data_IF_254461669241
#
_entry.id   IF_254461669241
#
_cell.length_a   1.000
_cell.length_b   1.000
_cell.length_c   1.000
_cell.angle_alpha   90.00
_cell.angle_beta   90.00
_cell.angle_gamma   90.00
#
_symmetry.space_group_name_H-M   'P 1'
#
loop_
_entity.id
_entity.type
_entity.pdbx_description
1 polymer ?
#
# COMPACT_ATOMS: atom_id res chain seq x y z
N UNK A 1 -18.54 27.12 38.99
CA UNK A 1 -18.33 25.52 38.22
C UNK A 1 -19.08 25.24 36.97
N UNK A 2 -18.56 24.96 36.05
CA UNK A 2 -18.96 24.24 35.12
C UNK A 2 -18.25 23.62 34.15
N UNK A 3 -18.36 22.08 33.93
CA UNK A 3 -17.74 21.16 33.06
C UNK A 3 -16.49 21.52 32.58
N UNK A 4 -15.85 20.42 33.57
CA UNK A 4 -14.66 19.66 32.78
C UNK A 4 -14.67 18.15 32.34
N UNK A 5 -15.82 17.97 31.84
CA UNK A 5 -16.42 16.49 31.62
C UNK A 5 -16.48 15.87 30.55
N UNK A 6 -16.45 16.25 29.48
CA UNK A 6 -16.38 16.54 28.07
C UNK A 6 -15.54 15.79 27.05
N UNK A 7 -14.22 16.01 27.25
CA UNK A 7 -13.42 15.32 26.54
C UNK A 7 -13.13 13.65 26.32
N UNK A 8 -13.72 13.29 27.45
CA UNK A 8 -13.05 11.67 27.57
C UNK A 8 -14.57 10.86 26.87
N UNK A 9 -15.50 11.80 26.47
CA UNK A 9 -17.15 11.12 25.64
C UNK A 9 -16.32 11.11 24.13
N UNK A 10 -15.69 12.01 23.98
CA UNK A 10 -15.61 12.45 21.99
C UNK A 10 -14.44 11.40 21.91
N UNK A 11 -13.18 10.89 22.81
CA UNK A 11 -12.31 10.43 22.46
C UNK A 11 -12.64 8.68 22.44
N UNK A 12 -13.36 8.19 22.96
CA UNK A 12 -14.36 7.05 23.22
C UNK A 12 -14.75 6.32 21.89
N UNK A 13 -15.52 6.73 20.87
CA UNK A 13 -15.93 6.57 19.80
C UNK A 13 -14.44 6.16 18.92
N UNK A 14 -13.10 6.89 18.62
CA UNK A 14 -12.07 6.78 18.11
C UNK A 14 -11.13 5.65 18.95
N UNK A 15 -11.12 5.99 19.93
CA UNK A 15 -10.60 4.17 20.65
C UNK A 15 -11.33 2.95 20.13
N UNK A 16 -12.62 3.02 20.21
CA UNK A 16 -13.34 2.05 19.75
C UNK A 16 -12.82 1.61 18.34
N UNK A 17 -12.97 2.45 17.18
CA UNK A 17 -12.68 2.27 15.96
C UNK A 17 -11.66 1.48 15.85
N UNK A 18 -10.00 2.36 16.99
CA UNK A 18 -8.96 1.33 16.90
C UNK A 18 -8.86 -0.32 17.57
N UNK A 19 -10.22 -0.67 18.01
CA UNK A 19 -10.18 -1.38 18.49
C UNK A 19 -11.44 -2.34 18.44
N UNK A 20 -12.07 -2.39 17.01
CA UNK A 20 -12.11 -3.28 15.90
C UNK A 20 -11.49 -4.28 15.31
N UNK A 21 -11.39 -5.23 16.12
CA UNK A 21 -10.79 -6.59 15.50
C UNK A 21 -11.74 -6.57 14.46
N UNK A 22 -11.58 -6.51 13.35
CA UNK A 22 -11.87 -7.67 12.27
C UNK A 22 -11.05 -9.15 12.19
N UNK A 23 -11.92 -10.13 12.85
CA UNK A 23 -11.26 -11.11 13.92
C UNK A 23 -10.49 -11.35 13.59
N UNK A 24 -8.77 -11.54 13.82
CA UNK A 24 -8.01 -12.66 13.66
C UNK A 24 -7.95 -13.45 14.42
N UNK A 25 -8.63 -14.40 13.89
CA UNK A 25 -8.40 -16.22 14.08
C UNK A 25 -6.48 -15.68 13.66
N UNK A 26 -6.07 -16.10 14.84
CA UNK A 26 -4.69 -16.14 15.76
C UNK A 26 -3.70 -16.33 14.45
N UNK A 27 -3.18 -15.26 13.35
CA UNK A 27 -2.23 -15.18 12.30
C UNK A 27 -1.18 -15.45 12.92
N UNK A 28 -0.64 -16.45 12.82
CA UNK A 28 0.84 -17.44 12.72
C UNK A 28 2.16 -16.22 11.94
N UNK A 29 2.85 -15.90 12.32
CA UNK A 29 3.66 -14.79 11.87
C UNK A 29 4.04 -15.84 10.61
N UNK A 30 3.19 -15.61 9.48
CA UNK A 30 4.12 -16.60 7.67
C UNK A 30 5.45 -15.83 8.01
N UNK A 31 5.94 -17.11 7.27
CA UNK A 31 7.17 -17.32 7.07
C UNK A 31 7.66 -16.32 5.87
N UNK A 32 8.94 -15.14 6.07
CA UNK A 32 8.85 -14.12 5.48
C UNK A 32 9.74 -14.81 3.95
N UNK A 33 9.25 -13.88 3.19
CA UNK A 33 10.42 -14.40 1.65
C UNK A 33 11.50 -14.36 2.26
N UNK A 34 12.77 -15.56 1.90
CA UNK A 34 14.22 -15.92 2.31
C UNK A 34 15.12 -15.05 1.21
N UNK A 35 14.42 -15.02 0.29
CA UNK A 35 14.82 -14.17 -0.69
C UNK A 35 15.40 -12.44 -0.36
N UNK A 36 14.53 -12.26 0.99
CA UNK A 36 14.15 -10.50 1.41
C UNK A 36 16.13 -10.45 2.30
N UNK A 37 16.81 -9.69 1.94
CA UNK A 37 17.99 -9.22 2.58
C UNK A 37 17.68 -8.38 3.59
N UNK A 38 17.82 -8.54 4.82
CA UNK A 38 17.90 -7.37 5.60
C UNK A 38 19.19 -6.45 5.42
N UNK A 39 19.23 -5.17 5.28
CA UNK A 39 20.34 -4.88 5.13
C UNK A 39 20.36 -3.48 6.72
N UNK A 40 22.15 -4.43 7.10
CA UNK A 40 21.53 -3.64 8.60
C UNK A 40 22.59 -2.29 8.54
N UNK A 41 23.36 -1.86 7.50
CA UNK A 41 23.95 -0.55 7.29
C UNK A 41 23.65 0.13 6.27
N UNK A 42 22.67 1.71 6.12
CA UNK A 42 23.00 2.49 5.21
C UNK A 42 22.92 3.75 5.61
N UNK A 43 22.34 4.56 4.51
CA UNK A 43 22.88 6.17 5.44
C UNK A 43 21.83 6.83 6.28
N UNK A 44 21.85 7.83 6.46
CA UNK A 44 20.62 8.15 7.78
C UNK A 44 19.57 8.55 7.98
N UNK A 45 18.94 7.54 9.23
CA UNK A 45 17.61 6.99 9.21
C UNK A 45 17.28 7.39 10.67
N UNK A 46 16.44 8.95 10.52
CA UNK A 46 15.84 9.61 11.53
C UNK A 46 14.13 9.00 11.76
N UNK A 47 13.86 8.22 10.59
CA UNK A 47 12.63 7.64 11.15
C UNK A 47 13.03 6.70 11.16
N UNK A 48 13.74 5.87 12.17
CA UNK A 48 14.26 4.46 12.48
C UNK A 48 13.61 3.39 11.68
N UNK A 49 13.66 3.54 10.79
CA UNK A 49 13.41 2.13 9.61
C UNK A 49 13.76 1.43 9.19
N UNK A 50 13.33 0.06 9.42
CA UNK A 50 14.05 -1.22 8.20
C UNK A 50 14.28 -1.50 7.31
N UNK A 51 15.41 -1.68 6.79
CA UNK A 51 15.90 -1.75 5.37
C UNK A 51 15.70 -3.04 5.17
N UNK A 52 14.42 -3.61 4.18
CA UNK A 52 15.18 -4.67 3.13
C UNK A 52 15.22 -4.73 1.62
N UNK A 53 15.85 -5.82 0.98
CA UNK A 53 15.80 -5.26 -0.47
C UNK A 53 15.94 -6.94 -1.12
N UNK A 54 15.58 -6.96 -2.00
CA UNK A 54 16.07 -7.98 -2.96
C UNK A 54 16.59 -7.32 -4.26
N UNK A 55 17.73 -8.15 -5.15
CA UNK A 55 18.38 -7.85 -5.92
C UNK A 55 18.41 -9.46 -6.71
N UNK A 56 17.77 -9.52 -8.31
CA UNK A 56 18.19 -10.44 -8.81
C UNK A 56 19.52 -10.91 -9.43
N UNK A 57 20.19 -12.01 -9.04
CA UNK A 57 21.36 -12.65 -9.00
C UNK A 57 22.28 -12.33 -10.49
N UNK A 58 21.40 -11.58 -11.57
CA UNK A 58 22.22 -11.16 -12.54
C UNK A 58 21.87 -9.93 -13.12
N UNK A 59 21.54 -9.36 -12.14
CA UNK A 59 20.60 -8.08 -12.19
C UNK A 59 22.10 -6.77 -13.14
N UNK A 60 21.51 -6.23 -14.06
CA UNK A 60 22.44 -5.88 -14.84
C UNK A 60 22.77 -3.97 -14.37
N UNK A 61 23.58 -3.31 -14.73
CA UNK A 61 24.00 -2.24 -14.25
C UNK A 61 22.95 -1.64 -15.22
N UNK A 62 22.41 -0.32 -14.72
CA UNK A 62 21.89 0.52 -15.20
C UNK A 62 20.04 -0.07 -14.87
N UNK A 63 20.02 -1.02 -14.55
CA UNK A 63 18.54 -1.71 -13.81
C UNK A 63 17.54 -0.34 -13.08
N UNK A 64 16.81 -0.40 -13.03
CA UNK A 64 15.41 0.63 -12.77
C UNK A 64 15.50 0.09 -10.84
N UNK A 65 15.23 0.78 -10.16
CA UNK A 65 14.65 0.41 -8.74
C UNK A 65 13.21 0.76 -8.43
N UNK A 66 12.71 -0.40 -7.29
CA UNK A 66 11.54 -0.33 -6.87
C UNK A 66 11.41 -0.35 -6.07
N UNK A 67 10.84 0.84 -5.11
CA UNK A 67 10.55 0.97 -3.77
C UNK A 67 8.83 0.57 -3.36
N UNK A 68 9.00 -0.59 -2.43
CA UNK A 68 7.59 -1.53 -2.18
C UNK A 68 6.96 -0.41 -0.96
N UNK A 69 5.99 -0.15 -0.63
CA UNK A 69 5.67 0.11 0.77
C UNK A 69 4.39 -0.36 1.55
N UNK A 70 4.65 -1.25 2.29
CA UNK A 70 3.57 -2.13 2.93
C UNK A 70 2.51 -0.96 3.77
N UNK A 71 1.16 -1.93 3.99
CA UNK A 71 0.21 -1.26 4.43
C UNK A 71 0.52 -1.05 5.85
N UNK A 72 -0.99 -0.44 6.72
CA UNK A 72 -0.86 -0.83 8.33
C UNK A 72 -1.28 -2.50 8.19
N UNK A 73 -0.42 -2.89 9.38
CA UNK A 73 -0.27 -4.37 10.38
C UNK A 73 -0.15 -5.02 9.50
N UNK A 74 0.90 -5.13 8.26
CA UNK A 74 1.86 -5.93 7.49
C UNK A 74 2.98 -5.43 7.86
N UNK A 75 4.41 -5.98 7.07
CA UNK A 75 5.86 -6.31 7.16
C UNK A 75 6.06 -6.21 5.99
N UNK A 76 7.09 -5.92 5.57
CA UNK A 76 7.86 -6.19 3.90
C UNK A 76 7.60 -7.38 3.50
N UNK A 77 8.10 -8.53 4.38
CA UNK A 77 7.89 -9.60 3.91
C UNK A 77 6.45 -10.27 3.58
N UNK A 78 5.17 -10.42 4.48
CA UNK A 78 3.84 -10.37 4.61
C UNK A 78 3.57 -9.62 3.21
N UNK A 79 3.94 -8.30 2.64
CA UNK A 79 3.43 -7.58 1.86
C UNK A 79 3.52 -8.04 0.55
N UNK A 80 5.07 -8.59 0.17
CA UNK A 80 6.03 -9.21 -0.75
C UNK A 80 5.27 -10.44 -1.11
N UNK A 81 4.68 -11.40 0.03
CA UNK A 81 4.25 -12.58 -0.39
C UNK A 81 3.40 -12.56 -0.88
N UNK A 82 1.76 -11.67 -0.83
CA UNK A 82 1.35 -11.44 -1.82
C UNK A 82 1.32 -10.77 -3.53
N UNK A 83 2.07 -9.38 -2.82
CA UNK A 83 2.68 -9.03 -3.99
C UNK A 83 2.95 -9.04 -5.25
N UNK A 84 4.26 -9.80 -4.80
CA UNK A 84 4.80 -11.02 -5.63
C UNK A 84 6.43 -9.80 -6.70
N UNK A 85 6.25 -8.91 -6.03
CA UNK A 85 7.44 -7.78 -6.34
C UNK A 85 9.00 -8.03 -7.14
N UNK A 86 9.42 -9.48 -6.18
CA UNK A 86 10.61 -9.97 -6.06
C UNK A 86 10.62 -11.14 -7.80
N UNK A 87 9.59 -11.58 -7.66
CA UNK A 87 8.86 -12.17 -9.08
C UNK A 87 8.80 -11.17 -9.85
N UNK A 88 8.60 -10.48 -10.06
CA UNK A 88 8.26 -9.71 -10.91
C UNK A 88 9.54 -8.89 -11.42
N UNK A 89 10.48 -8.69 -10.46
CA UNK A 89 11.87 -7.90 -10.15
C UNK A 89 12.75 -9.15 -11.07
N UNK A 90 12.10 -10.48 -11.21
CA UNK A 90 13.24 -11.56 -11.67
C UNK A 90 12.48 -11.82 -13.08
N UNK A 91 11.59 -11.55 -13.65
CA UNK A 91 10.88 -11.19 -14.93
C UNK A 91 11.43 -9.91 -15.61
N UNK A 92 11.50 -9.14 -15.03
CA UNK A 92 11.57 -7.99 -15.50
C UNK A 92 12.88 -7.38 -15.74
N UNK A 93 13.71 -7.44 -14.44
CA UNK A 93 15.41 -7.43 -14.80
C UNK A 93 15.12 -5.86 -13.94
N UNK A 94 14.80 -5.67 -12.72
CA UNK A 94 14.60 -4.55 -11.61
C UNK A 94 15.26 -4.89 -10.00
N UNK A 95 15.91 -4.13 -9.38
CA UNK A 95 15.81 -4.45 -8.39
C UNK A 95 14.67 -3.74 -7.28
N UNK A 96 14.18 -4.26 -6.02
CA UNK A 96 13.28 -3.77 -5.09
C UNK A 96 13.84 -3.16 -3.82
N UNK A 97 13.56 -2.49 -3.13
CA UNK A 97 13.77 -1.91 -1.76
C UNK A 97 12.27 -2.44 -0.98
N UNK A 98 12.66 -2.62 0.20
CA UNK A 98 11.68 -2.46 1.22
C UNK A 98 11.72 -2.09 2.24
N UNK A 99 11.33 -0.60 2.93
CA UNK A 99 11.46 -0.32 4.07
C UNK A 99 10.20 -0.66 4.57
N UNK A 100 10.25 -0.75 6.00
CA UNK A 100 9.40 -1.81 6.99
C UNK A 100 9.28 -0.56 8.02
N UNK A 101 8.29 -0.86 8.28
CA UNK A 101 8.04 0.13 9.61
C UNK A 101 7.73 -0.76 10.64
N UNK A 102 7.94 -0.42 12.29
CA UNK A 102 8.35 -1.39 13.37
C UNK A 102 7.14 -0.63 14.42
N UNK A 103 6.98 -1.33 15.05
CA UNK A 103 6.08 -1.29 16.39
C UNK A 103 6.53 -0.12 17.39
N UNK A 104 7.93 0.26 17.48
CA UNK A 104 8.32 1.20 18.48
C UNK A 104 7.85 2.66 17.81
N UNK A 105 7.59 3.01 16.28
CA UNK A 105 7.23 4.42 16.22
C UNK A 105 5.74 4.16 15.26
N UNK A 106 5.23 3.33 15.45
CA UNK A 106 3.98 3.15 15.35
C UNK A 106 3.36 2.36 15.75
N UNK A 107 2.27 1.58 16.57
CA UNK A 107 1.65 0.65 17.34
C UNK A 107 1.11 -0.39 16.03
N UNK A 108 0.45 -0.06 14.86
CA UNK A 108 0.08 -0.42 13.88
C UNK A 108 0.77 -0.52 12.81
N UNK A 109 1.99 -0.67 12.60
CA UNK A 109 2.91 -0.43 11.77
C UNK A 109 2.62 0.15 10.86
N UNK A 110 1.73 1.29 10.90
CA UNK A 110 1.68 2.32 9.47
C UNK A 110 2.71 3.05 9.47
N UNK A 111 2.79 3.63 8.16
CA UNK A 111 3.98 5.07 7.83
C UNK A 111 3.12 5.77 8.64
N UNK A 112 4.07 7.06 9.16
CA UNK A 112 3.25 7.86 9.29
C UNK A 112 2.88 9.31 8.95
N UNK A 113 2.48 8.76 7.52
CA UNK A 113 2.28 10.09 6.44
C UNK A 113 1.44 11.24 6.60
N UNK A 114 0.53 11.33 8.71
CA UNK A 114 0.11 12.11 8.87
C UNK A 114 0.84 13.37 9.59
N UNK A 115 2.55 12.95 9.46
CA UNK A 115 3.08 13.57 10.92
C UNK A 115 4.08 14.62 9.91
N UNK A 116 3.93 16.08 9.74
CA UNK A 116 4.93 16.55 9.01
C UNK A 116 6.19 16.06 8.82
N UNK A 117 7.13 15.70 10.45
CA UNK A 117 8.10 15.67 10.62
C UNK A 117 8.42 14.19 9.77
N UNK A 118 7.71 13.72 9.89
CA UNK A 118 8.09 11.82 9.13
C UNK A 118 7.73 12.00 7.33
N UNK A 119 7.11 13.06 6.86
CA UNK A 119 7.13 13.20 5.69
C UNK A 119 8.08 14.29 4.86
N UNK A 120 8.21 14.99 5.43
CA UNK A 120 9.16 16.63 4.67
C UNK A 120 10.45 16.03 4.56
N UNK A 121 10.89 16.55 3.10
CA UNK A 121 12.22 16.91 2.69
C UNK A 121 13.53 16.99 3.55
N UNK A 122 14.47 15.71 3.44
CA UNK A 122 15.52 16.00 4.60
C UNK A 122 15.31 15.06 6.40
N UNK A 123 14.16 14.59 6.73
CA UNK A 123 13.17 14.39 7.96
C UNK A 123 13.05 13.28 7.65
N UNK A 124 12.57 12.45 9.18
CA UNK A 124 12.34 11.29 9.55
C UNK A 124 11.87 10.18 8.23
N UNK A 125 10.76 9.21 8.34
CA UNK A 125 10.58 8.33 7.58
C UNK A 125 10.86 8.38 6.24
N UNK A 126 11.09 9.52 5.47
CA UNK A 126 11.02 10.21 4.48
C UNK A 126 12.38 10.16 3.71
N UNK A 127 13.19 10.70 4.67
CA UNK A 127 14.59 11.06 4.84
C UNK A 127 15.20 9.43 4.46
N UNK A 128 14.92 8.64 5.53
CA UNK A 128 15.16 7.04 5.61
C UNK A 128 14.76 6.26 4.59
N UNK A 129 14.16 6.44 4.37
CA UNK A 129 13.84 5.67 2.90
C UNK A 129 14.73 6.58 1.45
N UNK A 130 14.89 7.51 1.71
CA UNK A 130 15.89 8.32 0.37
C UNK A 130 17.16 7.45 0.63
N UNK A 131 17.67 7.40 1.57
CA UNK A 131 18.90 7.08 1.94
C UNK A 131 18.94 5.63 1.35
N UNK A 132 18.21 4.92 2.34
CA UNK A 132 17.93 3.30 1.87
C UNK A 132 18.09 3.24 0.04
N UNK A 133 17.39 4.12 -0.73
CA UNK A 133 16.97 4.30 -2.22
C UNK A 133 18.68 4.58 -3.20
N UNK A 134 19.10 5.66 -1.69
CA UNK A 134 20.86 6.37 -2.25
C UNK A 134 21.57 4.84 -2.32
N UNK A 135 21.63 3.96 -1.21
CA UNK A 135 22.44 2.96 -0.70
C UNK A 135 22.28 1.62 -2.36
N UNK A 136 20.80 1.12 -2.21
CA UNK A 136 20.77 0.53 -3.55
C UNK A 136 21.47 1.21 -4.83
N UNK A 137 20.91 2.04 -5.08
CA UNK A 137 21.38 2.87 -6.22
C UNK A 137 23.00 2.38 -6.36
N UNK A 138 23.84 3.33 -5.50
CA UNK A 138 24.91 3.33 -5.20
C UNK A 138 26.11 1.65 -5.46
N UNK A 139 25.08 1.56 -4.24
CA UNK A 139 25.83 -0.44 -4.37
C UNK A 139 25.66 -1.15 -5.41
N UNK A 140 24.62 -0.92 -6.00
CA UNK A 140 24.23 -2.31 -7.42
C UNK A 140 24.17 -1.39 -8.61
N UNK A 141 24.49 -0.22 -8.67
CA UNK A 141 25.43 0.64 -10.07
C UNK A 141 23.41 0.81 -11.01
N UNK A 142 22.61 1.39 -9.99
CA UNK A 142 21.42 0.87 -10.89
C UNK A 142 20.97 2.98 -11.43
N UNK A 143 20.57 2.59 -12.89
CA UNK A 143 20.09 4.21 -13.19
C UNK A 143 19.25 5.42 -12.28
N UNK A 144 19.75 6.34 -11.67
CA UNK A 144 18.88 6.93 -10.98
C UNK A 144 17.71 8.10 -11.79
N UNK A 145 17.88 7.43 -12.81
CA UNK A 145 16.87 8.14 -13.72
C UNK A 145 15.26 7.20 -13.74
N UNK A 146 15.57 6.05 -13.07
CA UNK A 146 14.69 4.19 -12.84
C UNK A 146 14.20 4.07 -11.84
N UNK A 147 13.99 5.19 -10.53
CA UNK A 147 13.73 4.90 -9.36
C UNK A 147 12.20 4.88 -9.45
N UNK A 148 11.08 3.61 -8.89
CA UNK A 148 10.10 4.07 -8.88
C UNK A 148 9.42 3.93 -7.37
N UNK A 149 8.33 4.41 -6.89
CA UNK A 149 7.96 3.79 -5.59
C UNK A 149 6.43 3.58 -5.37
N UNK A 150 5.91 2.48 -5.21
CA UNK A 150 4.47 2.37 -4.82
C UNK A 150 4.05 1.87 -3.16
N UNK A 151 2.98 1.73 -3.04
CA UNK A 151 2.69 1.41 -1.73
C UNK A 151 1.07 1.21 -1.42
N UNK A 152 0.47 0.73 -0.33
CA UNK A 152 -1.11 0.43 0.27
C UNK A 152 -1.01 1.40 1.22
N UNK A 153 -2.40 1.88 1.01
CA UNK A 153 -3.13 2.77 1.85
C UNK A 153 -2.18 3.39 2.83
N UNK A 154 -1.29 3.46 4.34
CA UNK A 154 -0.66 4.22 4.68
C UNK A 154 0.67 4.20 4.22
N UNK A 155 1.42 3.27 3.31
CA UNK A 155 2.87 3.01 2.56
C UNK A 155 2.02 3.57 1.24
N UNK A 156 0.68 4.02 0.69
CA UNK A 156 0.48 4.84 -0.52
C UNK A 156 0.35 6.42 -0.28
N UNK A 157 -0.07 6.75 0.96
CA UNK A 157 -0.23 8.15 1.03
C UNK A 157 1.64 8.56 1.52
N UNK A 158 2.46 7.56 2.08
CA UNK A 158 3.69 7.66 2.07
C UNK A 158 4.48 8.10 0.69
N UNK A 159 3.50 6.74 -0.08
CA UNK A 159 4.25 7.15 -1.91
C UNK A 159 3.78 8.33 -2.18
N UNK A 160 2.68 9.21 -1.92
CA UNK A 160 2.38 10.26 -2.64
C UNK A 160 3.23 11.74 -1.83
N UNK A 161 3.68 10.84 -0.21
CA UNK A 161 4.52 12.10 0.13
C UNK A 161 5.68 12.45 -0.48
N UNK A 162 6.42 11.38 -0.46
CA UNK A 162 8.05 10.76 -1.29
C UNK A 162 8.24 11.57 -2.73
N UNK A 163 6.93 11.21 -3.20
CA UNK A 163 6.95 11.88 -4.52
C UNK A 163 6.76 13.45 -4.72
N UNK A 164 6.40 14.43 -3.68
CA UNK A 164 6.46 15.51 -3.43
C UNK A 164 7.11 16.29 -2.60
N UNK A 165 7.75 15.29 -1.83
CA UNK A 165 9.34 15.59 -0.59
C UNK A 165 10.55 15.71 -1.76
N UNK A 166 10.12 14.10 -2.44
CA UNK A 166 11.66 13.93 -3.72
C UNK A 166 11.37 13.92 -4.90
N UNK A 167 11.10 14.62 -5.79
CA UNK A 167 10.38 14.42 -7.25
C UNK A 167 11.96 14.14 -7.86
N UNK A 168 12.68 14.80 -7.59
CA UNK A 168 14.19 14.90 -8.23
C UNK A 168 14.98 13.25 -8.04
N UNK A 169 14.22 12.53 -7.08
CA UNK A 169 14.64 11.04 -6.95
C UNK A 169 13.88 10.23 -7.79
N UNK A 170 12.71 9.78 -7.56
CA UNK A 170 11.35 9.52 -8.14
C UNK A 170 10.97 9.84 -9.36
N UNK A 171 11.15 8.55 -10.68
CA UNK A 171 10.54 9.03 -12.28
C UNK A 171 9.22 8.84 -12.14
N UNK A 172 8.81 7.93 -11.14
CA UNK A 172 6.93 8.01 -11.23
C UNK A 172 6.72 7.06 -10.01
N UNK A 173 5.53 6.96 -9.54
CA UNK A 173 4.65 6.51 -8.27
C UNK A 173 3.81 5.77 -8.57
N UNK A 174 2.97 4.87 -7.58
CA UNK A 174 1.89 4.38 -8.22
C UNK A 174 1.24 4.02 -6.58
N UNK A 175 0.09 5.01 -6.34
CA UNK A 175 -0.94 5.33 -5.06
C UNK A 175 -1.89 3.70 -4.94
N UNK A 176 -2.03 3.06 -4.11
CA UNK A 176 -2.82 1.89 -3.82
C UNK A 176 -3.50 1.93 -2.49
N UNK A 177 -5.17 2.17 -2.67
CA UNK A 177 -5.97 2.67 -2.28
C UNK A 177 -5.26 4.17 -0.81
N UNK A 178 -4.77 5.13 -1.36
CA UNK A 178 -3.79 6.14 -0.64
C UNK A 178 -4.51 6.91 -0.06
N UNK A 179 -3.68 8.60 -0.48
CA UNK A 179 -4.55 9.62 -0.32
C UNK A 179 -3.23 10.59 -0.80
N UNK A 180 -3.85 11.95 -1.30
CA UNK A 180 -3.00 13.07 -1.70
C UNK A 180 -2.22 13.53 -0.66
N UNK A 181 -0.77 14.22 -0.99
CA UNK A 181 0.13 14.30 -0.41
C UNK A 181 -0.24 15.94 0.32
N UNK A 182 -0.16 15.63 1.91
CA UNK A 182 -0.91 17.16 2.51
C UNK A 182 -2.19 16.77 2.85
N UNK A 183 -3.11 15.76 2.73
CA UNK A 183 -4.25 15.45 3.29
C UNK A 183 -4.56 15.74 4.83
N UNK A 184 -3.64 15.13 5.48
CA UNK A 184 -3.78 15.35 6.87
C UNK A 184 -1.89 15.94 7.31
N UNK A 185 -2.20 16.41 8.74
CA UNK A 185 -1.15 17.16 9.33
C UNK A 185 -1.19 16.72 10.91
N UNK A 186 -2.05 15.74 11.10
CA UNK A 186 -2.25 15.19 12.30
C UNK A 186 -3.58 14.04 12.40
N UNK A 187 -3.18 13.21 13.56
CA UNK A 187 -3.98 12.03 13.61
C UNK A 187 -5.59 12.53 13.69
N UNK A 188 -6.18 13.36 13.76
CA UNK A 188 -7.77 13.40 13.48
C UNK A 188 -7.99 13.93 12.27
N UNK A 189 -7.14 14.96 11.86
CA UNK A 189 -7.13 14.79 9.85
C UNK A 189 -7.01 13.80 9.15
N UNK A 190 -6.25 13.20 9.72
CA UNK A 190 -5.86 11.60 8.94
C UNK A 190 -7.19 10.71 8.57
N UNK A 191 -8.02 10.56 9.97
CA UNK A 191 -9.19 9.74 10.04
C UNK A 191 -9.87 10.53 8.99
N UNK A 192 -10.30 11.89 9.04
CA UNK A 192 -11.15 12.33 8.48
C UNK A 192 -11.15 12.57 7.00
N UNK A 193 -9.89 12.47 6.53
CA UNK A 193 -9.06 12.44 5.06
C UNK A 193 -9.74 10.97 4.48
N UNK A 194 -9.59 9.76 6.03
CA UNK A 194 -9.51 8.71 5.41
C UNK A 194 -11.21 8.18 5.14
N UNK A 195 -11.90 8.76 6.39
CA UNK A 195 -13.60 7.94 6.06
C UNK A 195 -14.40 9.15 5.05
N UNK A 196 -14.10 10.39 5.47
CA UNK A 196 -14.88 11.30 4.10
C UNK A 196 -14.24 11.75 3.35
N UNK A 197 -12.93 11.85 2.71
CA UNK A 197 -12.40 12.47 1.84
C UNK A 197 -12.28 14.23 2.15
N UNK A 198 -10.85 14.69 1.52
CA UNK A 198 -10.78 15.93 1.88
C UNK A 198 -11.08 16.65 0.27
N UNK A 199 -11.91 17.12 -0.18
CA UNK A 199 -11.84 18.24 -1.64
C UNK A 199 -11.67 19.17 -1.26
N UNK A 200 -10.44 19.91 -1.97
CA UNK A 200 -9.70 20.78 -2.07
C UNK A 200 -9.42 21.60 -3.38
N UNK A 201 -9.36 22.96 -4.33
CA UNK A 201 -9.28 23.43 -5.04
C UNK A 201 -7.76 22.55 -5.91
N UNK A 202 -7.46 22.37 -7.30
CA UNK A 202 -6.59 21.65 -8.04
C UNK A 202 -5.49 22.22 -7.99
N UNK A 203 -5.14 23.91 -7.78
CA UNK A 203 -4.38 24.35 -7.60
C UNK A 203 -3.77 24.46 -5.49
N UNK A 204 -4.50 24.27 -4.82
CA UNK A 204 -4.51 24.29 -3.48
C UNK A 204 -3.17 22.59 -3.23
N UNK A 205 -3.96 22.20 -4.02
CA UNK A 205 -3.19 20.16 -3.66
C UNK A 205 -1.85 20.61 -4.69
N UNK A 206 -1.76 21.23 -6.12
CA UNK A 206 -0.64 21.46 -7.19
C UNK A 206 0.48 22.18 -6.13
N UNK A 207 -0.11 23.25 -5.26
CA UNK A 207 0.49 23.82 -4.47
C UNK A 207 1.09 23.11 -3.52
N UNK A 208 1.15 22.54 -2.88
CA UNK A 208 1.20 21.16 -1.33
C UNK A 208 2.50 20.62 -1.98
N UNK A 209 2.08 20.34 -3.33
CA UNK A 209 3.55 19.26 -4.04
C UNK A 209 4.59 20.12 -4.57
N UNK A 210 4.56 21.52 -4.87
CA UNK A 210 5.37 22.47 -5.72
C UNK A 210 5.96 22.94 -4.31
N UNK A 211 5.61 23.48 -3.18
CA UNK A 211 6.14 23.74 -2.04
C UNK A 211 6.92 22.50 -0.94
N UNK A 212 7.04 21.44 -1.45
CA UNK A 212 7.28 20.12 -0.45
C UNK A 212 9.15 20.10 -0.85
N UNK A 213 9.29 21.04 -2.29
CA UNK A 213 11.05 20.87 -2.75
C UNK A 213 11.02 21.85 -3.48
N UNK A 214 12.23 22.42 -3.92
CA UNK A 214 12.82 23.35 -4.73
C UNK A 214 12.73 22.71 -6.41
N UNK A 215 12.05 21.48 -6.78
CA UNK A 215 11.75 21.22 -7.63
C UNK A 215 10.94 21.73 -8.62
N UNK A 216 11.39 21.83 -10.34
CA UNK A 216 10.45 22.92 -11.12
C UNK A 216 10.21 21.78 -12.34
N UNK A 217 10.56 20.59 -12.07
CA UNK A 217 10.10 19.83 -13.32
C UNK A 217 11.46 19.43 -13.51
N UNK A 218 11.32 18.44 -14.88
CA UNK A 218 10.34 17.38 -14.71
C UNK A 218 9.59 16.74 -13.89
N UNK A 219 7.96 16.41 -13.62
CA UNK A 219 7.65 15.69 -12.43
C UNK A 219 7.64 13.93 -12.49
N UNK A 220 7.12 13.43 -11.81
CA UNK A 220 7.22 12.07 -11.54
C UNK A 220 6.08 11.56 -12.20
N UNK A 221 6.05 10.47 -12.82
CA UNK A 221 4.32 9.72 -13.81
C UNK A 221 3.85 9.38 -12.52
N UNK A 222 2.37 9.46 -12.16
CA UNK A 222 1.74 8.88 -11.08
C UNK A 222 0.62 7.95 -11.69
N UNK A 223 0.98 6.68 -11.24
CA UNK A 223 -0.56 5.64 -11.52
C UNK A 223 -1.35 5.73 -10.30
N UNK A 224 -2.70 6.30 -10.03
CA UNK A 224 -3.39 5.86 -8.86
C UNK A 224 -4.75 4.83 -9.11
N UNK A 225 -4.83 3.96 -7.76
CA UNK A 225 -5.34 2.78 -8.08
C UNK A 225 -6.08 2.99 -6.67
N UNK A 226 -7.89 2.38 -7.09
CA UNK A 226 -8.54 2.53 -5.89
C UNK A 226 -9.53 1.62 -5.76
N UNK A 227 -10.34 0.64 -4.67
CA UNK A 227 -11.09 -0.23 -4.65
C UNK A 227 -13.01 0.93 -5.00
N UNK A 228 -13.44 0.70 -5.65
CA UNK A 228 -14.96 1.73 -5.85
C UNK A 228 -15.89 1.45 -4.90
N UNK A 229 -15.65 0.45 -3.53
CA UNK A 229 -16.47 0.13 -2.53
C UNK A 229 -15.91 -0.32 -1.42
N UNK A 230 -14.42 0.95 -1.32
CA UNK A 230 -13.37 1.36 -0.52
C UNK A 230 -14.21 2.20 0.98
N UNK A 231 -14.20 1.37 2.03
CA UNK A 231 -14.35 1.78 2.90
C UNK A 231 -13.56 2.41 4.17
N UNK A 232 -12.08 2.04 4.15
CA UNK A 232 -11.00 2.66 5.02
C UNK A 232 -10.46 3.69 4.69
N UNK A 233 -10.49 3.97 3.22
CA UNK A 233 -9.65 5.51 2.83
C UNK A 233 -10.79 5.18 1.41
N UNK A 234 -11.48 6.12 1.72
CA UNK A 234 -12.96 6.58 0.79
C UNK A 234 -12.49 7.03 -0.94
N UNK A 235 -13.24 6.65 -1.81
CA UNK A 235 -12.46 6.25 -3.36
C UNK A 235 -12.05 7.62 -3.61
N UNK A 236 -12.98 8.72 -3.28
CA UNK A 236 -12.67 10.23 -3.48
C UNK A 236 -11.18 10.48 -3.03
N UNK A 237 -10.72 10.20 -2.23
CA UNK A 237 -9.13 10.27 -2.11
C UNK A 237 -8.16 10.16 -3.14
N UNK A 238 -8.67 9.15 -4.22
CA UNK A 238 -8.11 8.83 -5.27
C UNK A 238 -8.31 9.66 -6.81
N UNK A 239 -9.58 10.32 -6.67
CA UNK A 239 -9.86 11.56 -7.57
C UNK A 239 -9.37 13.19 -6.75
N UNK A 240 -8.99 13.36 -5.81
CA UNK A 240 -8.26 14.23 -5.40
C UNK A 240 -6.40 14.06 -5.54
N UNK A 241 -6.06 12.82 -5.29
CA UNK A 241 -4.99 12.31 -5.83
C UNK A 241 -4.43 12.54 -7.27
N UNK A 242 -5.45 12.62 -8.43
CA UNK A 242 -5.83 12.94 -9.73
C UNK A 242 -5.56 14.26 -10.07
N UNK A 243 -6.55 15.04 -9.41
CA UNK A 243 -6.86 16.37 -9.29
C UNK A 243 -5.80 17.02 -8.84
N UNK A 244 -4.77 16.99 -8.10
CA UNK A 244 -3.49 17.41 -7.23
C UNK A 244 -2.10 17.09 -8.77
N UNK A 245 -1.94 15.87 -9.14
CA UNK A 245 -1.11 15.78 -10.26
C UNK A 245 -1.49 16.30 -11.34
N UNK A 246 -2.88 16.24 -11.76
CA UNK A 246 -3.21 17.02 -13.01
C UNK A 246 -2.68 18.69 -12.82
N UNK A 247 -2.90 19.37 -11.78
CA UNK A 247 -2.68 20.55 -11.54
C UNK A 247 -0.86 20.54 -11.48
N UNK A 248 -0.03 19.74 -10.98
CA UNK A 248 1.74 19.74 -10.90
C UNK A 248 1.43 19.81 -12.68
N UNK A 249 1.20 18.73 -13.15
CA UNK A 249 1.60 18.24 -14.44
C UNK A 249 1.00 19.31 -15.99
N UNK A 250 0.33 20.49 -15.54
CA UNK A 250 -0.53 21.74 -16.11
C UNK A 250 -1.93 20.99 -16.73
N UNK A 251 -2.22 19.79 -16.34
CA UNK A 251 -3.13 19.34 -17.34
C UNK A 251 -4.66 19.23 -16.57
N UNK A 252 -5.00 20.54 -15.81
CA UNK A 252 -6.31 20.86 -15.32
C UNK A 252 -7.51 20.74 -16.47
N UNK A 253 -7.16 21.53 -17.72
CA UNK A 253 -8.32 21.16 -18.49
C UNK A 253 -8.34 19.79 -19.18
N UNK A 254 -7.39 19.27 -18.97
CA UNK A 254 -7.00 17.84 -20.27
C UNK A 254 -8.26 16.87 -20.32
N UNK A 255 -8.77 15.88 -21.09
CA UNK A 255 -9.70 14.76 -20.83
C UNK A 255 -9.00 14.09 -20.70
N UNK A 256 -8.78 12.79 -20.31
CA UNK A 256 -8.25 11.26 -20.34
C UNK A 256 -9.15 10.34 -21.65
N UNK A 257 -8.04 9.69 -21.87
CA UNK A 257 -8.83 8.65 -22.60
C UNK A 257 -9.20 7.79 -21.30
N UNK A 258 -10.46 7.12 -21.51
CA UNK A 258 -11.14 6.38 -21.03
C UNK A 258 -11.25 4.85 -21.56
N UNK A 259 -10.90 3.92 -20.84
CA UNK A 259 -11.02 2.17 -20.57
C UNK A 259 -12.35 1.76 -20.03
N UNK A 260 -13.16 1.00 -20.09
CA UNK A 260 -13.65 -0.15 -19.33
C UNK A 260 -13.45 -1.54 -19.76
N UNK A 261 -13.48 -1.91 -18.90
CA UNK A 261 -13.44 -3.65 -19.24
C UNK A 261 -12.95 -4.30 -17.71
N UNK A 262 -13.68 -5.54 -17.46
CA UNK A 262 -13.77 -6.37 -16.35
C UNK A 262 -14.44 -5.62 -14.81
N UNK A 263 -15.25 -4.86 -15.08
CA UNK A 263 -15.68 -4.24 -13.63
C UNK A 263 -14.80 -2.40 -13.32
N UNK A 264 -13.40 -2.51 -14.38
CA UNK A 264 -12.90 -1.70 -13.79
C UNK A 264 -12.41 -0.63 -14.71
N UNK A 265 -12.72 0.40 -14.77
CA UNK A 265 -12.70 1.82 -15.00
C UNK A 265 -11.19 2.25 -15.09
N UNK A 266 -10.25 2.29 -16.29
CA UNK A 266 -8.64 2.90 -16.36
C UNK A 266 -9.32 4.41 -17.17
N UNK A 267 -8.60 5.73 -16.84
CA UNK A 267 -8.17 6.89 -17.41
C UNK A 267 -6.85 7.30 -17.40
N UNK A 268 -6.45 7.75 -18.24
CA UNK A 268 -5.28 8.25 -19.09
C UNK A 268 -4.88 9.51 -19.28
N UNK A 269 -3.95 10.21 -18.57
CA UNK A 269 -3.95 12.09 -18.94
C UNK A 269 -2.58 11.55 -19.60
N UNK A 270 -2.36 12.11 -20.92
CA UNK A 270 -1.12 12.60 -21.65
C UNK A 270 -0.71 14.03 -21.85
N UNK A 271 0.56 13.72 -21.42
CA UNK A 271 1.03 15.44 -21.69
C UNK A 271 1.10 16.01 -23.28
N UNK A 272 1.25 16.85 -23.28
CA UNK A 272 1.59 17.80 -24.79
C UNK A 272 2.88 17.06 -25.91
N UNK A 273 3.62 16.39 -25.08
CA UNK A 273 4.84 15.81 -25.95
C UNK A 273 3.89 14.35 -26.36
N UNK A 274 3.02 13.82 -25.97
CA UNK A 274 2.55 12.37 -26.36
C UNK A 274 2.91 11.38 -25.04
N UNK A 275 3.30 11.72 -24.09
CA UNK A 275 3.59 10.82 -22.96
C UNK A 275 2.38 10.56 -21.93
N UNK A 276 1.93 9.66 -21.44
CA UNK A 276 1.22 9.27 -20.32
C UNK A 276 1.65 9.62 -19.68
N UNK A 277 1.25 10.47 -18.45
CA UNK A 277 2.18 11.00 -16.98
C UNK A 277 0.90 10.62 -15.70
N UNK A 278 -0.19 10.79 -16.17
CA UNK A 278 -1.02 10.31 -14.98
C UNK A 278 -1.84 9.36 -15.50
N UNK A 279 -2.16 8.45 -14.56
CA UNK A 279 -3.58 7.12 -14.55
C UNK A 279 -4.27 7.05 -13.41
N UNK A 280 -5.47 6.56 -13.70
CA UNK A 280 -6.41 6.49 -12.37
C UNK A 280 -7.15 4.82 -13.03
N UNK A 281 -7.17 4.17 -11.98
CA UNK A 281 -7.87 2.78 -12.28
C UNK A 281 -8.48 2.54 -11.32
N UNK A 282 -10.11 3.03 -11.53
CA UNK A 282 -11.19 2.30 -10.64
C UNK A 282 -11.52 0.92 -10.31
N UNK A 283 -11.71 0.19 -9.54
CA UNK A 283 -12.17 -1.67 -9.70
C UNK A 283 -13.73 -1.42 -8.88
N UNK A 284 -14.93 -1.41 -9.53
CA UNK A 284 -16.05 -1.49 -9.57
C UNK A 284 -16.12 -2.56 -8.29
N UNK A 285 -16.65 -2.61 -7.18
CA UNK A 285 -17.09 -3.32 -6.09
C UNK A 285 -16.08 -4.13 -5.37
N UNK A 286 -14.69 -3.35 -5.50
CA UNK A 286 -13.11 -3.82 -5.10
C UNK A 286 -13.29 -3.08 -3.62
N UNK A 287 -13.05 -3.51 -2.34
CA UNK A 287 -12.94 -2.96 -0.99
C UNK A 287 -11.34 -2.24 -0.94
N UNK A 288 -11.08 -2.18 0.18
CA UNK A 288 -9.49 -1.33 0.46
C UNK A 288 -8.74 -2.59 0.07
N UNK A 289 -7.75 -2.04 -0.81
CA UNK A 289 -6.59 -3.00 -1.20
C UNK A 289 -5.86 -2.64 -2.77
N UNK A 290 -5.06 -3.89 -2.44
CA UNK A 290 -3.98 -3.84 -4.12
C UNK A 290 -5.30 -4.67 -4.95
N UNK A 291 -5.50 -4.62 -6.29
CA UNK A 291 -5.56 -5.31 -6.88
C UNK A 291 -4.78 -6.27 -7.67
N UNK A 292 -5.12 -7.68 -7.57
CA UNK A 292 -4.54 -8.98 -7.88
C UNK A 292 -5.18 -9.80 -8.66
N UNK A 293 -3.99 -10.53 -9.67
CA UNK A 293 -4.80 -11.84 -10.33
C UNK A 293 -4.15 -12.89 -10.37
N UNK A 294 -4.36 -13.92 -9.40
CA UNK A 294 -3.90 -15.06 -9.10
C UNK A 294 -3.36 -15.77 -9.74
N UNK A 295 -4.48 -15.80 -10.81
CA UNK A 295 -3.67 -16.64 -12.24
C UNK A 295 -2.60 -16.17 -12.57
N UNK A 296 -1.80 -15.20 -12.23
CA UNK A 296 -0.46 -14.47 -12.75
C UNK A 296 0.61 -15.24 -11.46
N UNK A 297 0.56 -16.05 -10.67
CA UNK A 297 0.85 -16.05 -9.35
C UNK A 297 1.16 -14.76 -8.22
N UNK A 298 0.18 -14.52 -8.46
CA UNK A 298 0.54 -13.32 -7.21
C UNK A 298 -0.97 -14.01 -6.31
N UNK A 299 -0.26 -13.97 -4.67
CA UNK A 299 -0.98 -14.60 -3.90
C UNK A 299 -2.27 -13.82 -3.01
N UNK A 300 -3.26 -14.06 -2.55
CA UNK A 300 -4.95 -13.13 -2.14
C UNK A 300 -4.12 -13.21 -0.72
N UNK A 301 -4.37 -12.19 -0.03
CA UNK A 301 -4.26 -12.40 1.23
C UNK A 301 -5.26 -10.77 2.12
N UNK A 302 -4.91 -10.15 3.21
CA UNK A 302 -5.18 -9.31 3.95
C UNK A 302 -4.86 -8.06 3.18
N UNK A 303 -5.91 -7.49 2.12
CA UNK A 303 -5.59 -6.25 1.86
C UNK A 303 -5.05 -6.62 0.14
N UNK A 304 -5.25 -7.70 -0.02
CA UNK A 304 -4.18 -8.12 -1.39
C UNK A 304 -5.43 -9.17 -1.97
N UNK A 305 -5.82 -8.33 -3.37
CA UNK A 305 -7.46 -8.62 -3.54
C UNK A 305 -7.56 -9.26 -4.93
N UNK A 306 -7.43 -10.37 -5.20
CA UNK A 306 -7.92 -11.01 -6.28
C UNK A 306 -9.50 -10.57 -7.27
N UNK A 307 -8.89 -9.58 -8.11
CA UNK A 307 -10.33 -9.21 -9.19
C UNK A 307 -9.78 -9.51 -10.14
N UNK A 308 -8.75 -10.45 -10.65
CA UNK A 308 -8.47 -11.02 -12.23
C UNK A 308 -8.12 -9.80 -12.62
N UNK A 309 -7.55 -9.26 -12.26
CA UNK A 309 -6.42 -7.51 -12.96
C UNK A 309 -5.45 -7.38 -11.40
N UNK A 310 -4.09 -7.54 -12.39
CA UNK A 310 -2.84 -7.36 -11.49
C UNK A 310 -2.69 -5.65 -11.42
N UNK A 311 -2.73 -4.84 -10.94
CA UNK A 311 -2.47 -3.96 -10.38
C UNK A 311 -0.43 -3.76 -10.65
N UNK A 312 -0.11 -4.61 -9.89
CA UNK A 312 1.70 -4.28 -10.04
C UNK A 312 2.02 -4.77 -11.55
N UNK A 313 1.45 -5.32 -12.09
CA UNK A 313 2.09 -5.53 -13.70
C UNK A 313 1.46 -4.39 -14.62
N UNK A 314 0.35 -3.65 -14.52
CA UNK A 314 -0.09 -2.68 -14.93
C UNK A 314 0.60 -1.30 -15.06
N UNK A 315 1.15 -1.46 -13.99
CA UNK A 315 2.08 -0.22 -13.14
C UNK A 315 3.08 0.14 -13.62
N UNK A 316 4.22 -1.69 -13.56
CA UNK A 316 5.05 -1.68 -14.66
C UNK A 316 4.79 -1.64 -16.11
N UNK A 317 4.21 -1.80 -16.83
CA UNK A 317 3.77 -1.19 -17.77
C UNK A 317 3.33 0.32 -18.15
N UNK A 318 2.92 0.88 -17.62
CA UNK A 318 2.55 1.93 -17.26
C UNK A 318 4.18 3.07 -17.19
N UNK A 319 4.90 2.52 -16.23
CA UNK A 319 6.41 3.22 -15.96
C UNK A 319 7.55 2.76 -17.02
N UNK A 320 6.95 1.44 -18.26
CA UNK A 320 8.00 1.50 -19.39
C UNK A 320 8.81 0.12 -18.68
N UNK A 321 8.61 -0.67 -17.89
CA UNK A 321 9.69 -0.92 -16.66
C UNK A 321 8.93 -3.11 -17.61
N UNK A 322 7.89 -3.50 -17.72
CA UNK A 322 7.51 -4.66 -18.34
C UNK A 322 8.31 -4.65 -19.86
N UNK A 323 9.39 -6.28 -19.76
CA UNK A 323 9.97 -6.54 -20.99
C UNK A 323 9.06 -6.77 -22.61
N UNK A 324 9.95 -6.67 -22.78
CA UNK A 324 8.42 -7.54 -24.65
C UNK A 324 8.42 -8.88 -24.76
N UNK A 325 9.19 -9.75 -24.04
CA UNK A 325 9.02 -10.99 -24.20
C UNK A 325 8.03 -11.21 -22.99
N UNK A 326 7.57 -10.94 -21.91
CA UNK A 326 6.23 -10.69 -21.43
C UNK A 326 5.08 -9.97 -21.57
N UNK A 327 5.27 -8.95 -22.43
CA UNK A 327 4.11 -8.29 -23.34
C UNK A 327 3.39 -9.37 -24.34
N UNK A 328 4.37 -10.41 -25.03
CA UNK A 328 3.76 -11.74 -25.84
C UNK A 328 3.27 -12.84 -25.20
N UNK A 329 3.36 -12.75 -23.71
CA UNK A 329 2.99 -14.09 -23.16
C UNK A 329 1.36 -13.45 -22.50
N UNK A 330 1.28 -11.87 -22.46
CA UNK A 330 0.07 -11.87 -21.90
C UNK A 330 -1.09 -11.56 -22.90
N UNK A 331 -0.75 -11.17 -24.67
CA UNK A 331 -1.36 -11.09 -25.54
C UNK A 331 -1.95 -12.50 -25.74
N UNK A 332 -1.41 -13.50 -25.18
CA UNK A 332 -1.73 -14.85 -25.40
C UNK A 332 -2.34 -15.91 -24.62
N UNK A 333 -2.74 -15.23 -23.57
CA UNK A 333 -3.58 -15.49 -22.27
C UNK A 333 -4.66 -16.65 -23.44
N UNK A 334 -5.68 -17.04 -22.38
CA UNK A 334 -6.53 -17.53 -23.60
C UNK A 334 -8.00 -17.51 -23.06
N UNK A 335 -8.14 -15.68 -23.30
CA UNK A 335 -9.33 -15.10 -23.19
C UNK A 335 -9.70 -14.15 -24.50
N UNK A 336 -9.11 -14.76 -26.15
CA UNK A 336 -9.38 -14.64 -27.52
C UNK A 336 -9.35 -15.27 -28.28
N UNK A 337 -9.97 -16.55 -27.51
CA UNK A 337 -10.17 -17.67 -28.48
C UNK A 337 -11.75 -17.55 -29.06
N UNK A 338 -12.03 -16.92 -30.41
CA UNK A 338 -13.78 -17.34 -30.96
C UNK A 338 -13.69 -19.12 -31.27
N UNK A 339 -15.04 -19.23 -30.48
CA UNK A 339 -15.93 -20.46 -30.42
C UNK A 339 -15.48 -22.21 -30.17
N UNK A 340 -15.54 -22.53 -29.18
CA UNK A 340 -15.85 -23.61 -28.75
C UNK A 340 -17.76 -23.83 -28.39
N UNK A 341 -17.82 -25.01 -28.42
CA UNK A 341 -19.27 -25.25 -28.23
C UNK A 341 -19.59 -25.47 -26.83
N UNK A 342 -21.04 -25.68 -26.53
CA UNK A 342 -21.91 -25.94 -25.25
C UNK A 342 -21.51 -27.32 -25.30
N UNK A 343 -21.52 -27.64 -23.96
CA UNK A 343 -21.02 -29.11 -23.53
C UNK A 343 -22.26 -29.72 -22.99
N UNK A 344 -22.80 -30.93 -23.49
CA UNK A 344 -24.57 -31.56 -23.27
C UNK A 344 -25.31 -31.42 -22.12
N UNK A 345 -26.19 -31.08 -21.53
CA UNK A 345 -26.78 -31.75 -20.34
C UNK A 345 -27.26 -32.97 -20.10
N UNK A 346 -26.93 -33.86 -19.17
CA UNK A 346 -26.90 -35.61 -19.10
C UNK A 346 -28.65 -35.26 -17.96
N UNK A 347 -29.26 -35.98 -18.85
CA UNK A 347 -30.86 -36.84 -18.36
C UNK A 347 -30.63 -37.32 -17.32
N UNK A 348 -31.79 -37.69 -16.11
CA UNK A 348 -31.33 -38.56 -15.07
C UNK A 348 -32.07 -39.86 -15.37
N UNK A 349 -31.98 -41.05 -14.37
CA UNK A 349 -32.20 -41.71 -13.56
C UNK A 349 -31.70 -42.61 -12.67
N UNK A 350 -31.89 -42.67 -11.56
CA UNK A 350 -32.20 -44.04 -10.65
C UNK A 350 -32.29 -43.41 -9.50
N UNK A 351 -33.12 -44.31 -8.41
CA UNK A 351 -33.59 -44.33 -7.25
C UNK A 351 -34.02 -45.69 -6.50
N UNK A 352 -34.13 -46.38 -5.98
CA UNK A 352 -34.19 -45.98 -4.40
C UNK A 352 -33.21 -46.70 -3.64
N UNK A 353 -32.18 -46.91 -2.47
CA UNK A 353 -33.67 -46.12 -0.99
C UNK A 353 -33.43 -45.96 0.31
N UNK A 354 -34.36 -45.73 1.23
CA UNK A 354 -34.06 -45.03 2.31
C UNK A 354 -33.91 -46.56 3.09
N UNK A 355 -32.93 -45.81 4.79
CA UNK A 355 -33.33 -46.13 6.29
C UNK A 355 -32.80 -45.08 7.27
N UNK A 356 -33.45 -45.07 8.56
CA UNK A 356 -33.19 -44.10 9.20
C UNK A 356 -32.29 -44.39 10.18
N UNK A 357 -31.37 -43.53 11.34
CA UNK A 357 -31.56 -43.32 12.62
C UNK A 357 -31.14 -42.31 13.53
N UNK A 358 -31.88 -42.16 14.00
CA UNK A 358 -32.31 -41.48 15.82
C UNK A 358 -30.84 -40.69 16.63
N UNK A 359 -31.05 -39.67 17.14
CA UNK A 359 -31.13 -39.30 18.24
C UNK A 359 -29.90 -39.50 19.37
N UNK A 360 -29.03 -38.23 19.69
CA UNK A 360 -28.48 -37.66 21.37
C UNK A 360 -28.14 -38.38 22.33
N UNK A 361 -27.24 -37.64 22.74
CA UNK A 361 -26.67 -38.02 24.26
C UNK A 361 -25.37 -38.66 24.45
N UNK A 362 -24.32 -38.42 25.51
CA UNK A 362 -24.50 -37.59 26.73
C UNK A 362 -23.16 -37.64 27.01
N UNK A 363 -22.40 -36.71 28.07
CA UNK A 363 -21.82 -37.00 28.85
C UNK A 363 -19.84 -36.58 28.94
N UNK A 364 -18.86 -35.61 28.95
CA UNK A 364 -18.32 -35.53 30.63
C UNK A 364 -17.06 -36.47 30.84
N UNK A 365 -16.09 -36.82 31.48
CA UNK A 365 -15.31 -35.09 31.16
C UNK A 365 -14.44 -35.92 32.37
N UNK A 366 -12.98 -35.20 32.38
CA UNK A 366 -11.70 -35.44 33.75
C UNK A 366 -10.78 -34.39 33.34
N UNK A 367 -10.54 -33.85 34.61
CA UNK A 367 -9.76 -32.89 34.97
C UNK A 367 -8.03 -33.51 35.31
N UNK A 368 -7.32 -32.53 34.52
CA UNK A 368 -5.86 -32.77 35.12
C UNK A 368 -5.15 -31.16 35.20
N UNK A 369 -4.72 -30.56 35.88
CA UNK A 369 -4.12 -29.18 36.79
C UNK A 369 -2.89 -29.63 36.41
N UNK A 370 -1.93 -28.71 35.59
CA UNK A 370 -0.25 -28.45 35.94
C UNK A 370 -0.30 -27.16 35.81
N UNK A 371 0.81 -26.11 37.09
CA UNK A 371 1.15 -25.29 37.19
C UNK A 371 2.23 -24.57 36.00
N UNK A 372 1.91 -23.28 35.62
CA UNK A 372 3.37 -22.83 35.19
C UNK A 372 4.45 -21.73 36.08
N UNK A 373 5.56 -21.81 35.55
CA UNK A 373 6.44 -21.36 35.96
C UNK A 373 6.66 -19.80 35.45
N UNK A 374 7.47 -19.33 36.61
CA UNK A 374 7.08 -17.69 36.03
C UNK A 374 7.49 -16.89 35.20
N UNK A 375 6.59 -15.95 34.45
CA UNK A 375 6.51 -14.77 33.65
C UNK A 375 7.30 -13.76 34.14
N UNK A 376 8.41 -13.20 33.53
CA UNK A 376 8.78 -11.88 33.64
C UNK A 376 8.10 -10.81 33.26
N UNK A 377 7.28 -10.02 33.94
CA UNK A 377 6.67 -9.14 33.64
C UNK A 377 7.57 -7.87 33.58
N UNK A 378 7.71 -7.16 31.91
CA UNK A 378 7.91 -6.51 31.66
C UNK A 378 7.04 -5.84 31.42
N UNK A 379 6.07 -4.86 32.26
CA UNK A 379 5.17 -3.51 32.14
C UNK A 379 5.65 -2.28 30.97
N UNK A 380 4.86 -2.20 30.39
CA UNK A 380 5.22 -0.89 29.73
C UNK A 380 5.00 -0.07 30.74
N UNK A 381 5.46 1.13 30.92
CA UNK A 381 5.16 2.19 31.63
C UNK A 381 4.21 3.20 30.62
N UNK A 382 2.96 2.70 30.54
CA UNK A 382 1.96 3.52 30.00
C UNK A 382 1.86 4.98 30.04
N UNK A 383 2.34 5.02 31.53
CA UNK A 383 2.03 6.26 32.07
C UNK A 383 3.79 7.09 32.02
N UNK A 384 4.49 6.75 31.00
CA UNK A 384 5.82 7.84 30.87
C UNK A 384 5.23 7.77 29.21
N UNK A 385 4.39 6.98 28.33
CA UNK A 385 3.72 7.34 27.09
C UNK A 385 3.23 8.54 27.04
N UNK A 386 2.19 8.40 28.09
CA UNK A 386 1.21 9.37 28.06
C UNK A 386 1.79 10.99 28.37
N UNK A 387 2.85 10.48 29.86
CA UNK A 387 3.50 12.22 29.71
C UNK A 387 4.31 12.49 28.92
N UNK A 388 5.27 11.76 28.07
CA UNK A 388 6.10 12.19 26.85
C UNK A 388 5.00 12.43 26.10
N UNK A 389 3.91 11.77 25.34
CA UNK A 389 3.05 13.03 24.50
C UNK A 389 2.51 14.34 24.74
N UNK A 390 1.65 14.32 26.31
CA UNK A 390 1.50 15.29 26.77
C UNK A 390 2.61 16.51 26.72
N UNK A 391 3.83 16.49 26.83
CA UNK A 391 4.90 17.30 27.50
C UNK A 391 5.25 17.78 25.37
N UNK A 392 5.31 16.51 24.54
CA UNK A 392 5.35 17.34 23.41
C UNK A 392 3.89 18.18 22.62
N UNK A 393 2.81 17.92 23.54
CA UNK A 393 2.04 18.69 22.95
C UNK A 393 1.84 19.99 23.60
N UNK A 394 2.75 20.59 24.72
CA UNK A 394 2.64 21.42 25.15
C UNK A 394 1.84 20.77 26.55
N UNK A 395 1.18 20.25 26.76
CA UNK A 395 -0.21 20.23 27.85
C UNK A 395 0.23 19.60 29.17
N UNK A 396 1.88 19.91 28.97
CA UNK A 396 2.25 19.40 30.66
C UNK A 396 3.57 20.16 30.51
N UNK A 397 4.38 20.82 31.83
CA UNK A 397 5.43 21.31 31.93
C UNK A 397 7.00 20.47 32.05
#
# INVERSE_FOLDING_TARGET
>A
MARFGDLASELNPLLKMWSLDGGSAGARSEPGDPRLATVAEFGGNPGDLVMRSYTPARLARGSALVVVLHGCTQTAASFEHSAAWTALADEHGFAVLYPEQHRGNNPKRCFNWFNPEDVARGAGEAASIRAMVETMVAGHGLDRRRVFVTGLSAGGAMTSALLAAYPDVFAGGAIMAGLPCGAASSVPQAFESMYKGASRPAREWGDVVRDSSDHRGPWPKVSVWHGGADSTVVPSNGDEIVKQWLDVHGLGGAKPTVERKGGRTRRVWTSPNGEAVVEQHVVAGMSHGVALDARRGETPGPFMLDVGVSANRDVLAFWGLATASAKSAEERSPANAPGAAEPPRPTSAHRPAAAASTAKTSRSGFAGRMEPEPRRSGRIDVQGVIAKALKAAGLMK
#
